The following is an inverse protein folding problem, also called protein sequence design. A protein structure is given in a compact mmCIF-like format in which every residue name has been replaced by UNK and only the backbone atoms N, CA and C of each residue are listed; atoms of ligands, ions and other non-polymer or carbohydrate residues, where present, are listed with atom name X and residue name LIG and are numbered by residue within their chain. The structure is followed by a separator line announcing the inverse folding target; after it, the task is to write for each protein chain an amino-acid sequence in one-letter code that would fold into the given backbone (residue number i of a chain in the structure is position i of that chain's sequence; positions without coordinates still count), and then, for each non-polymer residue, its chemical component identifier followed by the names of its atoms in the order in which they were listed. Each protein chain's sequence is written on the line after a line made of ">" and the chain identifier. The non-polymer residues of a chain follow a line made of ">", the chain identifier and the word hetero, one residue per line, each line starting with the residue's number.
data_IF_663083406694
#
_entry.id   IF_663083406694
#
_cell.length_a   1.000
_cell.length_b   1.000
_cell.length_c   1.000
_cell.angle_alpha   90.00
_cell.angle_beta   90.00
_cell.angle_gamma   90.00
#
_symmetry.space_group_name_H-M   'P 1'
#
loop_
_entity.id
_entity.type
_entity.pdbx_description
1 polymer ?
#
# COMPACT_ATOMS: atom_id res chain seq x y z
N UNK A 1 -3.05 15.56 -34.12
CA UNK A 1 -2.98 15.28 -33.57
C UNK A 1 -3.95 14.96 -33.16
N UNK A 2 -4.29 15.08 -32.37
CA UNK A 2 -5.22 14.27 -32.09
C UNK A 2 -5.75 14.27 -30.76
N UNK A 3 -6.63 13.68 -30.61
CA UNK A 3 -7.32 13.90 -29.19
C UNK A 3 -6.64 13.97 -28.01
N UNK A 4 -5.65 12.83 -28.03
CA UNK A 4 -4.80 12.82 -26.68
C UNK A 4 -3.71 13.84 -26.95
N UNK A 5 -3.48 14.70 -27.41
CA UNK A 5 -2.60 15.81 -27.45
C UNK A 5 -3.71 16.92 -26.90
N UNK A 6 -4.84 16.83 -27.63
CA UNK A 6 -5.78 17.84 -26.43
C UNK A 6 -6.13 17.80 -25.11
N UNK A 7 -6.44 16.60 -24.94
CA UNK A 7 -6.27 15.83 -23.61
C UNK A 7 -5.56 16.64 -22.70
N UNK A 8 -4.33 15.79 -23.17
CA UNK A 8 -3.07 16.13 -22.51
C UNK A 8 -2.63 17.51 -22.28
N UNK A 9 -3.46 19.05 -22.98
CA UNK A 9 -2.92 19.87 -22.76
C UNK A 9 -4.34 20.79 -22.53
N UNK A 10 -5.04 20.00 -21.82
CA UNK A 10 -6.44 20.91 -21.14
C UNK A 10 -6.25 21.05 -20.09
N UNK A 11 -5.03 21.20 -19.32
CA UNK A 11 -4.35 22.11 -18.12
C UNK A 11 -5.60 21.68 -16.85
N UNK A 12 -5.97 22.74 -16.37
CA UNK A 12 -6.88 22.04 -15.17
C UNK A 12 -7.42 21.46 -14.75
N UNK A 13 -8.53 21.12 -15.93
CA UNK A 13 -9.54 20.60 -15.73
C UNK A 13 -8.98 19.08 -15.58
N UNK A 14 -7.72 18.50 -16.73
CA UNK A 14 -7.07 17.28 -16.93
C UNK A 14 -6.20 17.18 -15.34
N UNK A 15 -5.92 17.46 -15.06
CA UNK A 15 -5.13 17.67 -13.61
C UNK A 15 -6.44 17.49 -12.79
N UNK A 16 -7.51 17.81 -12.16
CA UNK A 16 -8.61 17.62 -11.34
C UNK A 16 -8.76 16.07 -11.65
N UNK A 17 -9.67 15.97 -13.04
CA UNK A 17 -9.69 14.51 -13.53
C UNK A 17 -8.68 13.50 -13.17
N UNK A 18 -7.33 13.88 -13.47
CA UNK A 18 -6.57 12.81 -12.86
C UNK A 18 -6.11 12.62 -11.83
N UNK A 19 -6.31 13.39 -10.71
CA UNK A 19 -6.13 13.67 -9.31
C UNK A 19 -7.65 12.65 -9.20
N UNK A 20 -8.74 12.66 -9.51
CA UNK A 20 -10.08 11.72 -9.10
C UNK A 20 -9.99 10.53 -9.51
N UNK A 21 -9.65 9.89 -11.00
CA UNK A 21 -9.31 9.21 -11.41
C UNK A 21 -8.36 8.08 -11.59
N UNK A 22 -7.62 8.90 -11.43
CA UNK A 22 -5.92 8.00 -11.23
C UNK A 22 -6.10 7.13 -10.55
N UNK A 23 -5.48 5.74 -11.02
CA UNK A 23 -5.59 5.07 -9.89
C UNK A 23 -4.93 5.07 -8.86
N UNK A 24 -4.76 4.45 -7.98
CA UNK A 24 -4.12 4.20 -7.45
C UNK A 24 -2.96 3.27 -6.98
N UNK A 25 -1.46 3.01 -6.90
CA UNK A 25 -0.48 2.12 -7.02
C UNK A 25 -0.39 1.97 -6.07
N UNK A 26 -0.48 0.41 -5.46
CA UNK A 26 0.08 -0.05 -4.17
C UNK A 26 1.38 -1.23 -4.58
N UNK A 27 2.42 -0.91 -3.62
CA UNK A 27 2.95 -2.46 -3.53
C UNK A 27 2.90 -3.03 -2.74
N UNK A 28 2.81 -4.51 -3.03
CA UNK A 28 2.23 -6.01 -1.98
C UNK A 28 3.78 -6.39 -1.88
N UNK A 29 4.19 -6.35 -0.92
CA UNK A 29 4.99 -7.43 -0.52
C UNK A 29 4.83 -8.34 0.41
N UNK A 30 4.23 -9.60 -0.50
CA UNK A 30 3.85 -10.96 0.08
C UNK A 30 4.41 -12.31 -1.00
N UNK A 31 5.17 -13.53 -0.28
CA UNK A 31 5.87 -14.24 -0.54
C UNK A 31 4.66 -15.54 -1.21
N UNK A 32 3.89 -15.06 -0.23
CA UNK A 32 2.35 -16.53 -0.39
C UNK A 32 1.45 -16.24 -1.42
N UNK A 33 1.46 -17.34 -2.43
CA UNK A 33 0.43 -16.74 -3.75
C UNK A 33 -1.02 -16.49 -3.27
N UNK A 34 -1.58 -17.39 -2.19
CA UNK A 34 -2.32 -17.52 -2.39
C UNK A 34 -3.33 -15.74 -1.98
N UNK A 35 -2.44 -15.11 -0.62
CA UNK A 35 -2.71 -14.09 0.09
C UNK A 35 -2.24 -13.18 -1.27
N UNK A 36 -1.20 -13.29 -1.87
CA UNK A 36 -1.22 -12.45 -2.74
C UNK A 36 -1.66 -11.81 -3.98
N UNK A 37 -2.43 -13.50 -4.30
CA UNK A 37 -3.78 -12.94 -5.68
C UNK A 37 -4.79 -12.50 -4.75
N UNK A 38 -5.04 -12.76 -3.60
CA UNK A 38 -6.20 -11.64 -2.75
C UNK A 38 -5.93 -10.79 -2.81
N UNK A 39 -5.07 -10.53 -2.49
CA UNK A 39 -4.83 -8.99 -2.44
C UNK A 39 -4.64 -8.10 -3.33
N UNK A 40 -3.95 -8.92 -4.84
CA UNK A 40 -4.19 -8.16 -5.66
C UNK A 40 -5.54 -7.93 -6.56
N UNK A 41 -6.32 -8.90 -5.78
CA UNK A 41 -8.16 -9.01 -5.99
C UNK A 41 -8.61 -7.83 -5.81
N UNK A 42 -8.31 -7.38 -4.48
CA UNK A 42 -8.57 -6.44 -2.93
C UNK A 42 -8.25 -5.28 -3.80
N UNK A 43 -7.08 -5.02 -4.60
CA UNK A 43 -7.11 -3.85 -4.78
C UNK A 43 -7.66 -3.52 -5.64
N UNK A 44 -7.94 -4.34 -7.00
CA UNK A 44 -8.76 -3.82 -7.85
C UNK A 44 -9.99 -3.31 -7.91
N UNK A 45 -10.43 -4.40 -6.98
CA UNK A 45 -12.17 -3.98 -6.37
C UNK A 45 -12.14 -2.51 -5.58
N UNK A 46 -11.00 -1.98 -5.28
CA UNK A 46 -10.68 -0.44 -4.75
C UNK A 46 -10.56 0.27 -5.64
N UNK A 47 -9.98 -0.01 -6.75
CA UNK A 47 -9.51 0.96 -7.96
C UNK A 47 -8.30 1.04 -7.85
N UNK A 48 -7.91 0.49 -7.20
CA UNK A 48 -5.94 0.31 -7.42
C UNK A 48 -5.56 -0.07 -8.10
N UNK A 49 -4.46 -0.14 -8.95
CA UNK A 49 -3.22 -1.14 -9.78
C UNK A 49 -2.27 -1.63 -8.31
N UNK A 50 -1.66 -2.74 -8.66
CA UNK A 50 -0.77 -3.52 -7.11
C UNK A 50 -0.34 -3.83 -8.38
N UNK A 51 1.69 -3.96 -7.84
CA UNK A 51 3.17 -3.94 -8.39
C UNK A 51 2.75 -5.34 -6.84
N UNK A 52 3.75 -6.58 -7.50
CA UNK A 52 3.91 -7.51 -6.83
C UNK A 52 5.86 -7.35 -6.76
N UNK A 53 6.04 -7.04 -5.14
CA UNK A 53 7.67 -7.59 -4.79
C UNK A 53 7.74 -8.52 -4.00
N UNK A 54 8.60 -9.64 -4.32
CA UNK A 54 9.25 -10.95 -3.62
C UNK A 54 9.73 -10.99 -2.70
N UNK A 55 10.33 -9.71 -2.38
CA UNK A 55 10.64 -9.25 -0.70
C UNK A 55 12.00 -8.49 -0.76
N UNK A 56 12.09 -7.76 0.80
CA UNK A 56 12.24 -6.48 0.76
C UNK A 56 13.22 -5.77 -0.06
N UNK A 57 14.31 -6.28 -0.58
CA UNK A 57 15.33 -5.64 -1.71
C UNK A 57 14.38 -5.42 -2.69
N UNK A 58 13.48 -6.13 -3.26
CA UNK A 58 13.15 -5.93 -4.19
C UNK A 58 12.77 -4.41 -3.80
N UNK A 59 11.06 -4.70 -2.86
CA UNK A 59 11.00 -3.89 -2.93
C UNK A 59 11.25 -2.43 -2.83
N UNK A 60 12.28 -2.44 -2.33
CA UNK A 60 13.20 -0.65 -2.36
C UNK A 60 13.70 -0.33 -3.31
N UNK A 61 13.93 -1.74 -4.32
CA UNK A 61 14.42 -0.92 -5.63
C UNK A 61 13.23 -0.75 -6.29
N UNK A 62 12.10 -1.14 -6.69
CA UNK A 62 11.02 -0.28 -6.94
C UNK A 62 10.52 0.91 -6.37
N UNK A 63 10.49 0.83 -5.24
CA UNK A 63 10.63 2.00 -4.15
C UNK A 63 11.40 3.45 -4.81
N UNK A 64 12.71 2.87 -5.34
CA UNK A 64 13.27 4.03 -5.29
C UNK A 64 12.74 4.58 -7.45
N UNK A 65 12.61 3.71 -8.03
CA UNK A 65 12.34 3.82 -9.20
C UNK A 65 11.02 4.49 -9.51
N UNK A 66 10.03 4.24 -8.69
CA UNK A 66 8.69 4.50 -8.52
C UNK A 66 8.06 5.14 -7.67
N UNK A 67 6.82 6.04 -7.68
CA UNK A 67 6.35 6.36 -6.71
C UNK A 67 4.82 5.27 -6.52
N UNK A 68 4.37 5.02 -5.32
CA UNK A 68 3.47 4.14 -4.80
C UNK A 68 2.58 4.88 -3.72
N UNK A 69 1.56 4.86 -3.48
CA UNK A 69 0.49 5.59 -3.07
C UNK A 69 0.41 4.62 -1.48
N UNK A 70 0.81 3.35 -1.51
CA UNK A 70 0.97 3.01 -0.23
C UNK A 70 2.09 1.44 -0.29
N UNK A 71 2.45 0.77 0.73
CA UNK A 71 2.70 -0.30 0.67
C UNK A 71 1.99 -1.52 1.61
N UNK A 72 2.02 -2.46 0.92
CA UNK A 72 1.53 -3.60 1.98
C UNK A 72 2.77 -4.38 2.07
N UNK A 73 3.26 -4.89 3.20
CA UNK A 73 4.44 -5.48 3.73
C UNK A 73 4.27 -6.86 4.69
N UNK A 74 4.40 -7.84 3.98
CA UNK A 74 4.17 -8.69 5.10
C UNK A 74 5.68 -9.05 5.74
N UNK A 75 5.94 -8.58 7.00
CA UNK A 75 7.15 -8.40 7.58
C UNK A 75 8.09 -10.24 7.40
N UNK A 76 6.66 -11.26 6.87
CA UNK A 76 8.27 -12.63 7.04
C UNK A 76 8.52 -12.72 5.42
N UNK A 77 8.09 -11.41 4.91
CA UNK A 77 8.86 -10.99 3.03
C UNK A 77 9.98 -9.93 3.27
N UNK A 78 10.13 -9.60 4.00
CA UNK A 78 10.77 -8.13 4.52
C UNK A 78 12.36 -8.47 4.11
N UNK A 79 12.76 -9.45 4.38
CA UNK A 79 13.80 -9.78 4.15
C UNK A 79 15.23 -8.99 5.50
N UNK A 80 14.62 -8.16 6.06
CA UNK A 80 15.38 -7.38 6.71
C UNK A 80 14.23 -7.48 8.20
N UNK A 81 15.39 -6.97 9.24
CA UNK A 81 13.79 -6.19 9.96
C UNK A 81 12.86 -5.11 9.85
N UNK A 82 12.05 -5.22 10.69
CA UNK A 82 11.32 -3.97 10.55
C UNK A 82 11.48 -2.73 10.38
N UNK A 83 12.32 -2.77 11.59
CA UNK A 83 12.83 -1.52 12.07
C UNK A 83 13.82 -0.52 10.48
N UNK A 84 14.17 -1.66 10.13
CA UNK A 84 15.02 -1.48 8.99
C UNK A 84 14.69 -1.27 7.41
N UNK A 85 13.76 -2.26 7.51
CA UNK A 85 13.16 -1.68 6.03
C UNK A 85 12.34 -0.52 6.48
N UNK A 86 11.40 0.16 7.22
CA UNK A 86 10.86 1.18 7.59
C UNK A 86 11.65 2.44 7.44
N UNK A 87 13.11 1.96 7.88
CA UNK A 87 13.65 3.41 8.08
C UNK A 87 14.53 3.28 6.38
N UNK A 88 14.40 2.50 6.11
CA UNK A 88 14.89 2.23 4.22
C UNK A 88 14.00 3.12 3.59
N UNK A 89 12.78 2.70 3.59
CA UNK A 89 11.20 3.36 2.91
C UNK A 89 11.54 5.01 3.42
N UNK A 90 11.35 5.24 4.69
CA UNK A 90 11.89 7.26 4.97
C UNK A 90 12.81 7.15 4.12
N UNK A 91 13.85 7.17 4.04
CA UNK A 91 15.07 7.44 3.62
C UNK A 91 14.82 7.25 1.84
N UNK A 92 14.22 6.57 1.44
CA UNK A 92 13.81 6.61 -0.05
C UNK A 92 12.76 7.75 -0.54
N UNK A 93 11.33 7.42 0.24
CA UNK A 93 10.41 7.88 0.19
C UNK A 93 9.43 8.69 1.17
N UNK A 94 9.68 9.36 2.16
CA UNK A 94 9.66 9.86 3.50
C UNK A 94 8.28 9.91 3.81
N UNK A 95 7.36 10.56 2.20
CA UNK A 95 6.01 10.55 2.06
C UNK A 95 5.66 8.92 2.69
N UNK A 96 5.93 8.34 2.17
CA UNK A 96 5.42 6.64 2.05
C UNK A 96 5.32 6.22 3.34
N UNK A 97 6.32 6.15 4.45
CA UNK A 97 6.13 6.06 5.21
C UNK A 97 5.01 6.04 6.48
N UNK A 98 4.44 6.64 6.21
CA UNK A 98 2.59 6.46 7.09
C UNK A 98 2.11 5.81 6.30
N UNK A 99 1.85 5.40 4.63
CA UNK A 99 1.46 4.87 4.27
C UNK A 99 1.70 3.15 4.02
N UNK A 100 3.09 2.48 4.92
CA UNK A 100 2.68 1.46 5.23
C UNK A 100 2.13 0.42 5.72
N UNK A 101 1.17 -0.65 5.41
CA UNK A 101 0.13 -1.12 6.35
C UNK A 101 1.25 -2.81 6.42
N UNK A 102 1.85 -3.18 7.38
CA UNK A 102 2.38 -4.19 8.00
C UNK A 102 1.43 -5.14 8.32
N UNK A 103 1.76 -6.51 7.73
CA UNK A 103 0.63 -7.82 8.26
C UNK A 103 1.77 -8.20 8.77
N UNK A 104 1.48 -8.96 10.64
CA UNK A 104 1.91 -9.42 11.09
C UNK A 104 1.52 -11.23 11.10
N UNK A 105 2.84 -11.72 11.77
CA UNK A 105 2.24 -13.33 11.52
C UNK A 105 1.08 -13.47 12.87
N UNK A 106 1.13 -14.81 12.59
CA UNK A 106 -0.43 -15.36 13.70
C UNK A 106 0.92 -15.03 15.05
N UNK A 107 2.14 -15.19 15.14
CA UNK A 107 2.72 -15.34 16.78
C UNK A 107 4.01 -14.62 16.20
N UNK A 108 3.66 -12.95 16.91
CA UNK A 108 4.17 -12.36 16.45
C UNK A 108 5.23 -11.86 17.39
N UNK A 109 7.06 -11.74 17.30
CA UNK A 109 8.05 -11.36 18.37
C UNK A 109 7.37 -10.45 19.21
N UNK A 110 7.99 -10.30 20.22
CA UNK A 110 8.01 -9.51 21.23
C UNK A 110 8.60 -7.82 20.97
N UNK A 111 8.76 -7.71 20.34
CA UNK A 111 10.61 -7.07 19.48
C UNK A 111 9.74 -6.01 18.74
N UNK A 112 9.57 -7.08 17.76
CA UNK A 112 8.51 -6.39 16.43
C UNK A 112 7.19 -6.12 16.93
N UNK A 113 6.01 -6.15 17.67
CA UNK A 113 5.30 -5.41 18.49
C UNK A 113 5.32 -4.75 19.21
N UNK A 114 6.39 -4.16 19.55
CA UNK A 114 6.68 -3.21 20.63
C UNK A 114 7.38 -2.17 19.70
N UNK A 115 7.51 -2.15 18.54
CA UNK A 115 8.29 -1.32 17.66
C UNK A 115 7.37 -1.22 16.92
N UNK A 116 6.15 -2.06 16.47
CA UNK A 116 4.82 -1.51 15.45
C UNK A 116 4.35 -0.32 16.38
N UNK A 117 4.12 -0.62 17.93
CA UNK A 117 3.59 0.00 18.91
C UNK A 117 4.17 1.80 19.11
N UNK A 118 5.40 1.31 19.36
CA UNK A 118 6.37 3.01 19.69
C UNK A 118 6.08 3.92 18.02
N UNK A 119 5.72 3.39 17.07
CA UNK A 119 5.95 3.90 15.75
C UNK A 119 4.75 3.70 15.70
N UNK A 120 3.82 3.39 16.05
CA UNK A 120 2.31 3.67 15.48
C UNK A 120 1.92 3.11 13.69
N UNK A 121 2.87 2.10 13.84
CA UNK A 121 2.61 1.61 12.58
C UNK A 121 1.18 0.71 12.50
N UNK A 122 0.19 1.16 11.08
CA UNK A 122 -0.70 0.39 10.71
C UNK A 122 -0.01 -0.84 10.72
N UNK A 123 -0.77 -1.93 11.32
CA UNK A 123 -0.98 -3.21 11.17
C UNK A 123 -2.26 -4.35 10.99
N UNK A 124 -1.86 -5.21 10.28
CA UNK A 124 -3.02 -5.90 10.92
C UNK A 124 -2.63 -7.82 10.90
N UNK A 125 -2.78 -8.37 11.92
CA UNK A 125 -2.59 -9.93 12.37
C UNK A 125 -2.76 -10.50 10.61
N UNK A 126 -1.95 -11.70 10.37
CA UNK A 126 -2.45 -12.29 9.04
C UNK A 126 -3.64 -12.80 8.96
N UNK A 127 -4.26 -13.42 10.00
CA UNK A 127 -5.25 -14.05 10.52
C UNK A 127 -6.36 -12.95 9.48
N UNK A 128 -5.77 -11.83 9.83
CA UNK A 128 -7.36 -11.44 9.90
C UNK A 128 -7.05 -10.28 8.64
N UNK A 129 -6.38 -10.92 7.70
CA UNK A 129 -6.00 -9.96 6.33
C UNK A 129 -7.10 -9.65 5.42
N UNK A 130 -8.36 -10.70 5.51
CA UNK A 130 -9.53 -10.78 4.43
C UNK A 130 -10.67 -9.91 4.82
N UNK A 131 -10.27 -10.05 6.61
CA UNK A 131 -11.36 -9.08 7.30
C UNK A 131 -11.21 -7.52 6.94
N UNK A 132 -9.51 -6.78 7.31
CA UNK A 132 -9.39 -5.92 7.74
C UNK A 132 -8.67 -5.46 6.59
N UNK A 133 -8.20 -6.08 5.80
CA UNK A 133 -7.01 -4.79 4.60
C UNK A 133 -7.67 -4.02 3.51
N UNK A 134 -8.98 -4.76 3.16
CA UNK A 134 -10.44 -3.29 2.86
C UNK A 134 -10.48 -1.92 3.61
N UNK A 135 -10.77 -2.31 4.31
CA UNK A 135 -11.05 -0.94 5.54
C UNK A 135 -9.83 -0.29 5.52
N UNK A 136 -8.48 -1.12 5.68
CA UNK A 136 -7.74 -0.22 6.32
C UNK A 136 -6.84 0.65 5.08
N UNK A 137 -6.88 -0.07 4.16
CA UNK A 137 -6.20 0.42 2.55
C UNK A 137 -7.12 1.85 2.55
N UNK A 138 -8.15 1.76 2.53
CA UNK A 138 -9.38 2.43 2.17
C UNK A 138 -8.62 3.75 3.19
N UNK A 139 -8.28 4.08 4.31
CA UNK A 139 -8.08 4.62 5.18
C UNK A 139 -6.76 5.68 4.78
N UNK A 140 -6.09 4.47 4.53
CA UNK A 140 -4.20 4.66 4.11
C UNK A 140 -4.42 5.77 3.03
N UNK A 141 -5.70 5.49 1.63
CA UNK A 141 -5.27 5.92 0.31
C UNK A 141 -5.93 6.98 0.73
N UNK A 142 -6.97 7.39 1.84
CA UNK A 142 -7.72 8.49 2.06
C UNK A 142 -8.99 8.34 0.77
N UNK A 143 -9.56 7.08 0.50
CA UNK A 143 -10.24 7.10 -0.45
C UNK A 143 -12.29 7.22 0.32
N UNK A 144 -12.80 7.66 -0.50
CA UNK A 144 -14.10 7.73 0.46
C UNK A 144 -15.24 6.29 0.49
N UNK A 145 -15.53 6.52 1.88
CA UNK A 145 -16.25 5.27 2.17
C UNK A 145 -17.63 5.16 1.12
N UNK A 146 -17.70 4.17 0.91
CA UNK A 146 -18.62 3.64 0.12
C UNK A 146 -20.23 4.26 0.50
N UNK A 147 -21.31 4.22 -0.22
CA UNK A 147 -22.46 5.29 -0.03
C UNK A 147 -23.19 4.03 0.91
N UNK A 148 -23.09 3.24 1.61
CA UNK A 148 -23.98 2.35 2.59
C UNK A 148 -22.57 2.56 3.88
N UNK A 149 -21.91 2.86 3.78
CA UNK A 149 -20.56 3.34 4.96
C UNK A 149 -20.99 4.88 5.53
N UNK A 150 -21.18 5.28 4.38
CA UNK A 150 -21.60 7.25 4.55
C UNK A 150 -22.84 7.68 5.39
N UNK A 151 -23.86 6.36 5.06
CA UNK A 151 -25.23 6.73 5.76
C UNK A 151 -25.41 5.97 6.79
N UNK A 152 -24.32 5.30 7.50
CA UNK A 152 -24.26 4.59 8.49
C UNK A 152 -24.37 5.92 9.94
#
# INVERSE_FOLDING_TARGET
>A
LTEQSLFLSSGPIEDALNHGLRPRNVLIVEGEPSIRNVLYVLLAGLGCEGDIAHGGHQALAMIEKQSFDAVLLDLRCSEMPAGEMVSAIRELRPNLVGRVLVITGEVSDPQTMEMIKKNCWPHIPRQRVMQEVWGRLRALLGLSQSPADSTS
#
